data_IF_614496097347
#
_entry.id   IF_614496097347
#
_cell.length_a   1.000
_cell.length_b   1.000
_cell.length_c   1.000
_cell.angle_alpha   90.00
_cell.angle_beta   90.00
_cell.angle_gamma   90.00
#
_symmetry.space_group_name_H-M   'P 1'
#
loop_
_entity.id
_entity.type
_entity.pdbx_description
1 polymer ?
#
# COMPACT_ATOMS: atom_id res chain seq x y z
N UNK A 1 12.34 5.96 -7.97
CA UNK A 1 13.27 6.98 -8.07
C UNK A 1 14.53 6.27 -7.96
N UNK A 2 15.83 7.02 -8.45
CA UNK A 2 17.39 6.70 -8.93
C UNK A 2 17.43 6.43 -7.73
N UNK A 3 18.54 5.24 -7.61
CA UNK A 3 18.87 4.92 -6.07
C UNK A 3 20.53 5.24 -6.20
N UNK A 4 20.99 6.19 -5.00
CA UNK A 4 22.16 6.53 -4.97
C UNK A 4 22.92 4.88 -4.42
N UNK A 5 24.32 5.24 -4.84
CA UNK A 5 24.88 3.81 -4.46
C UNK A 5 25.41 3.53 -2.87
N UNK A 6 24.68 5.10 -2.13
CA UNK A 6 24.69 4.89 -0.97
C UNK A 6 23.69 3.79 -0.05
N UNK A 7 22.64 3.80 -0.64
CA UNK A 7 21.44 3.15 -0.23
C UNK A 7 21.62 1.53 -0.26
N UNK A 8 21.49 0.51 0.53
CA UNK A 8 21.39 -0.97 -0.54
C UNK A 8 19.95 -1.29 -0.81
N UNK A 9 20.54 -1.88 -1.92
CA UNK A 9 19.54 -2.41 -2.99
C UNK A 9 18.54 -3.23 -2.36
N UNK A 10 18.95 -4.07 -0.86
CA UNK A 10 17.62 -4.61 -0.17
C UNK A 10 17.08 -3.69 0.74
N UNK A 11 17.66 -2.55 0.98
CA UNK A 11 16.57 -1.66 2.14
C UNK A 11 14.74 -1.74 1.88
N UNK A 12 14.47 -1.56 3.37
CA UNK A 12 13.35 -1.70 3.42
C UNK A 12 12.67 -1.09 4.64
N UNK A 13 11.73 0.27 4.22
CA UNK A 13 11.57 1.35 4.86
C UNK A 13 9.74 1.56 5.27
N UNK A 14 10.07 0.97 6.54
CA UNK A 14 8.23 1.35 6.68
C UNK A 14 7.88 2.69 7.84
N UNK A 15 7.50 3.67 7.70
CA UNK A 15 7.40 5.33 8.42
C UNK A 15 6.43 4.71 9.71
N UNK A 16 5.97 5.97 10.20
CA UNK A 16 4.95 6.16 11.28
C UNK A 16 3.38 6.21 10.36
N UNK A 17 3.57 6.22 8.92
CA UNK A 17 2.33 6.20 8.60
C UNK A 17 1.83 4.23 8.44
N UNK A 18 2.62 3.69 7.73
CA UNK A 18 2.32 2.17 7.92
C UNK A 18 2.10 1.65 9.14
N UNK A 19 3.06 2.34 10.28
CA UNK A 19 2.51 1.64 11.54
C UNK A 19 0.98 1.68 11.89
N UNK A 20 0.76 3.00 11.85
CA UNK A 20 -0.69 3.66 12.27
C UNK A 20 -1.78 2.48 10.90
N UNK A 21 -1.00 2.29 10.27
CA UNK A 21 -2.16 1.81 8.72
C UNK A 21 -2.54 0.19 8.87
N UNK A 22 -1.37 -0.63 9.27
CA UNK A 22 -1.55 -2.21 9.13
C UNK A 22 -2.25 -2.54 10.38
N UNK A 23 -3.45 -3.63 10.68
CA UNK A 23 -3.96 -3.83 11.95
C UNK A 23 -3.22 -4.78 12.97
N UNK A 24 -1.87 -5.04 12.53
CA UNK A 24 -1.26 -5.75 13.92
C UNK A 24 -0.84 -4.84 14.58
N UNK A 25 -0.13 -4.38 13.83
CA UNK A 25 0.47 -2.48 14.91
C UNK A 25 -0.43 -1.43 15.19
N UNK A 26 -1.66 -1.45 14.15
CA UNK A 26 -2.73 -0.41 14.99
C UNK A 26 -3.68 -0.85 16.04
N UNK A 27 -3.20 -2.10 15.80
CA UNK A 27 -3.91 -2.44 17.63
C UNK A 27 -3.37 -2.56 18.77
N UNK A 28 -2.00 -2.40 18.78
CA UNK A 28 -1.21 -2.29 20.16
C UNK A 28 -1.12 -0.99 20.63
N UNK A 29 -1.08 -0.54 22.18
CA UNK A 29 -1.98 0.27 23.11
C UNK A 29 -1.02 1.57 22.41
N UNK A 30 0.15 1.51 21.72
CA UNK A 30 0.70 2.89 21.61
C UNK A 30 0.44 3.38 20.21
N UNK A 31 -0.69 2.73 19.45
CA UNK A 31 -0.90 3.27 18.42
C UNK A 31 -1.78 4.52 18.19
N UNK A 32 -2.46 4.79 19.24
CA UNK A 32 -3.14 6.22 19.66
C UNK A 32 -2.40 7.00 19.51
N UNK A 33 -1.52 7.27 20.31
CA UNK A 33 -0.21 8.36 20.30
C UNK A 33 0.24 8.56 19.06
N UNK A 34 0.66 7.16 18.39
CA UNK A 34 1.40 7.44 17.50
C UNK A 34 0.58 8.25 16.25
N UNK A 35 -0.64 7.99 16.40
CA UNK A 35 -1.75 9.00 15.27
C UNK A 35 -1.85 10.34 15.95
N UNK A 36 -1.72 10.86 17.24
CA UNK A 36 -1.59 12.44 17.74
C UNK A 36 -0.30 12.66 17.04
N UNK A 37 0.85 11.85 17.37
CA UNK A 37 2.17 12.59 16.73
C UNK A 37 1.89 13.01 15.12
N UNK A 38 1.24 11.91 14.47
CA UNK A 38 1.33 12.17 13.30
C UNK A 38 0.61 13.18 12.53
N UNK A 39 -0.27 13.49 13.36
CA UNK A 39 -1.79 14.43 13.08
C UNK A 39 -0.79 15.72 13.52
N UNK A 40 0.11 15.93 14.40
CA UNK A 40 0.94 17.06 14.56
C UNK A 40 1.72 17.60 13.94
N UNK A 41 2.65 16.19 13.46
CA UNK A 41 3.77 16.63 12.86
C UNK A 41 3.80 15.88 10.87
N UNK A 42 2.74 15.34 10.65
CA UNK A 42 2.57 15.02 9.70
C UNK A 42 1.05 15.32 9.03
N UNK A 43 0.16 16.39 9.02
CA UNK A 43 -1.02 16.52 8.51
C UNK A 43 -1.39 16.06 6.75
N UNK A 44 -0.44 16.57 6.03
CA UNK A 44 -0.65 16.13 4.82
C UNK A 44 -0.60 14.73 4.28
N UNK A 45 0.44 14.01 4.82
CA UNK A 45 0.55 12.61 5.01
C UNK A 45 -0.52 11.77 5.03
N UNK A 46 -1.57 12.13 6.19
CA UNK A 46 -2.64 11.46 7.20
C UNK A 46 -3.71 12.23 5.81
N UNK A 47 -3.87 13.25 5.13
CA UNK A 47 -4.57 14.33 4.52
C UNK A 47 -4.69 12.96 3.11
N UNK A 48 -3.52 12.56 2.48
CA UNK A 48 -3.99 11.78 1.47
C UNK A 48 -3.50 9.82 1.61
N UNK A 49 -4.47 9.51 2.88
CA UNK A 49 -4.30 8.53 3.09
C UNK A 49 -2.55 7.24 3.06
N UNK A 50 -1.30 8.52 3.80
CA UNK A 50 -0.06 7.63 2.73
C UNK A 50 -0.02 7.05 3.85
N UNK A 51 0.80 5.33 3.04
CA UNK A 51 1.67 4.55 3.73
C UNK A 51 2.79 4.80 3.37
N UNK A 52 3.31 5.78 3.16
CA UNK A 52 4.82 6.04 3.14
C UNK A 52 5.55 5.26 3.54
N UNK A 53 6.94 4.18 2.86
CA UNK A 53 7.24 3.38 2.69
C UNK A 53 7.93 3.41 1.73
N UNK A 54 9.62 2.66 1.56
CA UNK A 54 10.53 2.85 0.61
C UNK A 54 10.88 1.10 0.22
N UNK A 55 11.39 0.79 -0.78
CA UNK A 55 11.97 -0.52 -1.21
C UNK A 55 12.82 -0.14 -2.05
N UNK A 56 14.47 -0.59 -1.87
CA UNK A 56 14.85 -0.74 -3.14
C UNK A 56 15.14 -2.11 -4.38
N UNK A 57 15.94 -1.43 -5.41
CA UNK A 57 15.75 -2.48 -6.43
C UNK A 57 16.85 -2.80 -7.11
N UNK A 58 17.21 -3.34 -7.87
CA UNK A 58 18.32 -3.02 -9.06
C UNK A 58 18.09 -2.01 -9.98
N UNK A 59 16.98 -1.34 -10.18
CA UNK A 59 16.48 -0.29 -10.91
C UNK A 59 16.34 1.12 -10.28
N UNK A 60 16.17 0.71 -9.02
CA UNK A 60 16.37 2.12 -8.38
C UNK A 60 15.48 1.83 -6.78
N UNK A 61 14.68 3.16 -6.74
CA UNK A 61 14.40 2.65 -5.41
C UNK A 61 12.66 3.22 -5.08
N UNK A 62 11.61 1.95 -4.91
CA UNK A 62 10.20 2.21 -4.87
C UNK A 62 9.93 3.67 -3.51
N UNK A 63 9.08 4.39 -3.74
CA UNK A 63 8.67 5.55 -2.81
C UNK A 63 7.14 5.65 -3.43
N UNK A 64 6.34 5.25 -1.80
CA UNK A 64 4.83 5.45 -2.47
C UNK A 64 4.75 4.74 -0.73
N UNK A 65 3.25 4.76 -0.96
CA UNK A 65 2.64 4.50 -1.60
C UNK A 65 1.12 5.96 -0.78
N UNK A 66 0.26 5.87 -1.03
CA UNK A 66 -1.27 6.68 -0.82
C UNK A 66 -2.25 5.95 -1.20
N UNK A 67 -3.33 6.36 -0.77
CA UNK A 67 -4.66 5.67 -0.59
C UNK A 67 -5.99 6.71 -0.84
N UNK A 68 -6.67 6.46 -2.33
CA UNK A 68 -8.47 7.19 -2.53
C UNK A 68 -9.07 6.17 -2.36
N UNK A 69 -10.27 5.82 -2.25
CA UNK A 69 -11.39 4.98 -1.88
C UNK A 69 -12.35 6.12 -3.02
N UNK A 70 -13.31 5.19 -4.08
CA UNK A 70 -13.74 5.96 -4.54
C UNK A 70 -15.35 4.82 -5.20
N UNK A 71 -16.14 4.92 -5.31
CA UNK A 71 -17.13 3.72 -6.33
C UNK A 71 -17.24 4.21 -8.03
N UNK A 72 -16.31 5.74 -7.95
CA UNK A 72 -15.74 5.98 -9.73
C UNK A 72 -14.55 6.60 -9.44
N UNK A 73 -13.33 5.83 -9.53
CA UNK A 73 -12.02 6.34 -9.51
C UNK A 73 -11.73 7.23 -10.55
N UNK A 74 -11.02 8.19 -10.77
CA UNK A 74 -10.37 8.84 -11.74
C UNK A 74 -8.88 8.33 -12.45
N UNK A 75 -8.93 8.47 -13.45
CA UNK A 75 -7.75 7.22 -14.33
C UNK A 75 -6.28 7.99 -13.74
N UNK A 76 -6.63 8.79 -13.31
CA UNK A 76 -5.03 10.47 -13.20
C UNK A 76 -4.66 10.21 -11.78
N UNK A 77 -3.23 10.08 -12.17
CA UNK A 77 -2.49 10.44 -10.62
C UNK A 77 -2.86 12.04 -9.83
N UNK A 78 -2.80 12.51 -8.88
CA UNK A 78 -3.01 13.67 -8.58
C UNK A 78 -1.46 14.37 -8.15
N UNK A 79 -1.08 15.05 -9.03
CA UNK A 79 0.53 15.53 -8.69
C UNK A 79 0.56 16.10 -7.21
N UNK A 80 0.17 16.67 -6.96
CA UNK A 80 0.15 16.94 -5.86
C UNK A 80 1.01 15.91 -4.47
N UNK A 81 -0.05 14.67 -4.47
CA UNK A 81 0.01 13.85 -3.61
C UNK A 81 1.69 13.40 -4.27
N UNK A 82 1.48 12.94 -5.34
CA UNK A 82 2.84 12.59 -5.82
C UNK A 82 3.86 13.12 -5.54
N UNK A 83 3.80 14.43 -5.29
CA UNK A 83 5.36 15.48 -5.13
C UNK A 83 4.97 15.32 -3.74
N UNK A 84 4.05 14.85 -2.80
CA UNK A 84 4.31 15.24 -1.16
C UNK A 84 5.38 13.76 -1.38
N UNK A 85 4.63 12.54 -1.67
CA UNK A 85 5.52 11.46 -1.09
C UNK A 85 6.68 11.71 -1.82
N UNK A 86 7.39 11.96 -2.76
CA UNK A 86 8.57 12.36 -3.29
C UNK A 86 9.48 13.07 -2.51
N UNK A 87 8.24 13.94 -2.09
CA UNK A 87 9.70 14.62 -0.98
C UNK A 87 9.93 13.85 0.37
N UNK A 88 8.55 13.99 1.26
CA UNK A 88 8.79 13.29 2.51
C UNK A 88 9.75 12.09 2.23
N UNK A 89 9.93 11.00 0.92
CA UNK A 89 10.79 9.58 0.97
C UNK A 89 11.67 10.23 0.26
N UNK A 90 12.27 11.48 0.06
CA UNK A 90 13.54 11.47 -0.18
C UNK A 90 14.25 12.48 0.92
N UNK A 91 13.37 13.29 1.86
CA UNK A 91 14.00 13.52 3.47
C UNK A 91 14.56 12.11 3.89
N UNK A 92 13.82 11.09 4.20
CA UNK A 92 14.42 9.94 4.49
C UNK A 92 15.77 9.49 4.12
N UNK A 93 16.10 9.24 2.78
CA UNK A 93 17.60 9.04 2.40
C UNK A 93 18.24 10.35 2.01
N UNK A 94 17.59 12.00 2.52
CA UNK A 94 18.73 12.64 2.37
C UNK A 94 19.31 13.17 0.36
N UNK A 95 17.90 12.82 0.21
CA UNK A 95 17.76 13.18 -1.62
C UNK A 95 17.50 14.99 -2.06
N UNK A 96 18.81 15.66 -2.33
CA UNK A 96 17.99 16.70 -2.74
C UNK A 96 17.96 16.89 -3.97
N UNK A 97 17.91 16.21 -4.79
CA UNK A 97 17.56 16.43 -6.19
C UNK A 97 17.20 14.82 -6.86
N UNK A 98 15.87 13.97 -6.34
CA UNK A 98 15.89 13.16 -6.51
C UNK A 98 14.95 13.15 -7.96
N UNK A 99 16.16 11.95 -8.83
CA UNK A 99 15.60 11.50 -10.32
C UNK A 99 13.79 10.61 -10.58
N UNK A 100 12.99 11.52 -10.65
CA UNK A 100 12.10 10.28 -10.54
C UNK A 100 12.22 9.82 -11.94
N UNK A 101 12.75 8.06 -11.98
CA UNK A 101 12.60 7.55 -13.18
C UNK A 101 10.91 7.17 -13.64
N UNK A 102 10.19 6.98 -12.94
CA UNK A 102 8.39 6.70 -13.36
C UNK A 102 7.97 6.94 -12.09
N UNK A 103 6.84 6.88 -12.62
CA UNK A 103 5.23 7.20 -11.57
C UNK A 103 3.94 6.23 -12.08
N UNK A 104 3.29 5.49 -11.68
CA UNK A 104 2.55 4.42 -11.75
C UNK A 104 1.62 4.96 -10.42
N UNK A 105 0.18 4.62 -10.90
CA UNK A 105 -1.00 4.07 -9.86
C UNK A 105 -1.47 2.91 -10.12
N UNK A 106 -1.61 2.25 -8.80
CA UNK A 106 -2.48 0.78 -8.74
C UNK A 106 -3.58 1.44 -8.70
N UNK A 107 -4.79 0.44 -8.50
CA UNK A 107 -6.52 0.44 -8.65
C UNK A 107 -6.74 -1.48 -7.93
N UNK A 108 -7.27 -1.25 -6.99
CA UNK A 108 -7.86 -2.74 -6.52
C UNK A 108 -9.44 -2.39 -5.82
N UNK A 109 -10.16 -3.51 -5.73
CA UNK A 109 -11.25 -3.49 -4.97
C UNK A 109 -11.08 -3.36 -3.22
N UNK A 110 -11.97 -2.47 -2.88
CA UNK A 110 -11.88 -2.30 -1.22
C UNK A 110 -13.16 -2.31 -0.71
N UNK A 111 -13.02 -3.56 0.73
CA UNK A 111 -14.23 -3.44 1.12
C UNK A 111 -13.89 -3.82 2.58
N UNK A 112 -14.72 -2.68 3.57
CA UNK A 112 -14.88 -2.58 4.87
C UNK A 112 -15.48 -3.82 5.18
N UNK A 113 -16.06 -4.69 4.93
CA UNK A 113 -16.97 -5.84 5.27
C UNK A 113 -15.82 -7.39 5.06
N UNK A 114 -15.08 -7.90 3.96
CA UNK A 114 -14.50 -8.37 4.03
C UNK A 114 -12.82 -8.09 2.97
N UNK A 115 -11.89 -8.62 3.49
CA UNK A 115 -10.80 -8.70 2.75
C UNK A 115 -11.07 -10.05 1.09
N UNK A 116 -12.00 -10.82 1.54
CA UNK A 116 -11.95 -11.86 -0.03
C UNK A 116 -13.54 -12.45 -0.35
N UNK A 117 -13.87 -12.09 -1.37
CA UNK A 117 -15.12 -12.92 -2.03
C UNK A 117 -14.33 -13.96 -2.76
N UNK A 118 -14.42 -14.90 -2.39
CA UNK A 118 -14.32 -16.24 -3.03
C UNK A 118 -15.59 -17.28 -2.94
N UNK A 119 -16.34 -16.81 -4.52
CA UNK A 119 -17.64 -17.96 -4.21
C UNK A 119 -17.76 -19.04 -5.81
N UNK A 120 -17.64 -20.20 -5.03
CA UNK A 120 -18.36 -21.00 -6.81
C UNK A 120 -19.38 -20.58 -7.16
N UNK A 121 -19.78 -20.13 -8.16
CA UNK A 121 -21.36 -19.42 -9.10
C UNK A 121 -21.74 -20.99 -9.50
N UNK A 122 -21.06 -21.86 -9.86
CA UNK A 122 -21.70 -23.16 -10.85
C UNK A 122 -20.71 -24.00 -11.17
N UNK A 123 -20.47 -25.61 -11.57
CA UNK A 123 -19.43 -26.32 -11.70
C UNK A 123 -18.19 -25.66 -12.57
N UNK A 124 -18.15 -24.78 -13.51
CA UNK A 124 -16.78 -23.90 -14.16
C UNK A 124 -16.72 -22.43 -13.88
N UNK A 125 -17.88 -22.02 -12.87
CA UNK A 125 -17.33 -20.72 -12.59
C UNK A 125 -16.85 -20.33 -11.43
N UNK A 126 -15.80 -19.42 -11.24
CA UNK A 126 -15.77 -19.04 -9.93
C UNK A 126 -15.65 -17.47 -9.88
N UNK A 127 -15.62 -16.72 -8.58
CA UNK A 127 -15.30 -14.87 -8.45
C UNK A 127 -14.63 -15.26 -7.13
N UNK A 128 -13.35 -14.79 -7.70
CA UNK A 128 -12.18 -14.57 -6.77
C UNK A 128 -11.62 -12.97 -6.56
N UNK A 129 -12.23 -12.52 -5.75
CA UNK A 129 -11.47 -10.78 -5.47
C UNK A 129 -11.17 -10.76 -4.34
N UNK A 130 -9.86 -10.68 -4.22
CA UNK A 130 -9.55 -10.14 -3.21
C UNK A 130 -9.70 -8.20 -2.74
N UNK A 131 -10.54 -8.28 -1.64
CA UNK A 131 -10.85 -6.55 -1.42
C UNK A 131 -10.07 -5.82 -0.88
N UNK A 132 -8.90 -6.37 -0.42
CA UNK A 132 -7.79 -5.27 0.02
C UNK A 132 -6.66 -5.49 -0.73
N UNK A 133 -5.53 -4.29 -0.04
CA UNK A 133 -3.97 -4.40 -0.69
C UNK A 133 -3.59 -5.60 -0.63
N UNK A 134 -3.98 -6.95 0.14
CA UNK A 134 -3.31 -8.06 0.05
C UNK A 134 -3.41 -9.34 -1.35
N UNK A 135 -3.37 -8.85 -1.66
CA UNK A 135 -3.78 -9.73 -3.18
C UNK A 135 -2.66 -10.29 -3.65
N UNK A 136 -1.51 -9.78 -4.06
CA UNK A 136 -0.36 -10.49 -4.30
C UNK A 136 0.10 -11.72 -3.49
N UNK A 137 0.05 -11.39 -1.86
CA UNK A 137 0.61 -12.42 -0.69
C UNK A 137 0.09 -13.11 -0.93
N UNK A 138 -1.57 -12.95 -1.59
CA UNK A 138 -2.84 -14.11 -0.70
C UNK A 138 -2.60 -14.98 -2.50
N UNK A 139 -2.50 -14.64 -3.40
CA UNK A 139 -3.06 -14.78 -5.08
C UNK A 139 -2.12 -16.47 -4.75
N UNK A 140 -1.39 -16.98 -4.57
CA UNK A 140 -1.70 -18.68 -4.87
C UNK A 140 -2.47 -19.39 -3.16
N UNK A 141 -2.69 -19.06 -2.16
CA UNK A 141 -3.40 -20.17 -1.53
C UNK A 141 -5.00 -19.85 -2.20
N UNK A 142 -5.54 -18.61 -2.40
CA UNK A 142 -7.02 -18.02 -3.03
C UNK A 142 -7.02 -18.52 -4.63
N UNK A 143 -5.47 -18.91 -5.00
CA UNK A 143 -5.84 -19.75 -6.65
C UNK A 143 -6.03 -21.24 -6.25
N UNK A 144 -5.11 -21.86 -5.28
CA UNK A 144 -5.11 -23.43 -4.43
C UNK A 144 -7.01 -23.35 -4.22
N UNK A 145 -7.79 -22.25 -3.21
CA UNK A 145 -8.73 -22.68 -2.93
C UNK A 145 -10.29 -22.41 -3.98
N UNK A 146 -9.90 -21.40 -4.95
CA UNK A 146 -10.67 -21.63 -6.47
C UNK A 146 -10.57 -22.29 -7.13
N UNK A 147 -9.63 -23.62 -7.23
CA UNK A 147 -9.37 -24.30 -7.87
C UNK A 147 -10.16 -25.57 -7.36
N UNK A 148 -10.02 -26.34 -6.51
CA UNK A 148 -10.61 -26.99 -5.37
C UNK A 148 -12.00 -26.84 -5.16
N UNK A 149 -12.86 -25.48 -5.53
CA UNK A 149 -13.92 -25.22 -5.30
C UNK A 149 -14.15 -25.22 -3.45
N UNK A 150 -12.83 -24.62 -3.19
CA UNK A 150 -13.23 -24.74 -1.07
C UNK A 150 -13.76 -22.94 -0.73
N UNK A 151 -14.60 -23.12 -0.01
CA UNK A 151 -15.04 -21.57 0.35
C UNK A 151 -14.21 -21.60 1.48
N UNK A 152 -13.79 -19.97 1.54
CA UNK A 152 -13.35 -19.92 3.62
C UNK A 152 -14.22 -18.64 4.06
N UNK A 153 -14.94 -18.78 5.26
CA UNK A 153 -15.23 -18.08 5.90
C UNK A 153 -14.42 -17.00 6.90
N UNK A 154 -15.03 -15.91 7.06
CA UNK A 154 -14.69 -14.86 7.66
C UNK A 154 -13.40 -14.24 7.58
N UNK A 155 -13.21 -13.94 6.17
CA UNK A 155 -11.48 -13.66 5.48
C UNK A 155 -12.28 -11.91 5.15
#
# INVERSE_FOLDING_TARGET
VERPERIPEDIAVLTGTSMARYGGFAAMPAATTLREELQESEPELLGCIANLMATGTRDGLFLGDSHAYSLSPTPFMEADTAELLLHRGSEIFGLDSPRVLQRWQGRYADSVDTNLVLEQLDEKTTVAVVTSGIGMTMSFGVADLALRGETVSGF
#
